data_IF_239867681434
#
_entry.id   IF_239867681434
#
_cell.length_a   1.000
_cell.length_b   1.000
_cell.length_c   1.000
_cell.angle_alpha   90.00
_cell.angle_beta   90.00
_cell.angle_gamma   90.00
#
_symmetry.space_group_name_H-M   'P 1'
#
loop_
_entity.id
_entity.type
_entity.pdbx_description
1 polymer ?
#
# COMPACT_ATOMS: atom_id res chain seq x y z
N UNK A 1 -16.04 -41.22 -52.20
CA UNK A 1 -15.74 -42.09 -50.64
C UNK A 1 -15.18 -40.16 -50.48
N UNK A 2 -15.83 -39.31 -49.38
CA UNK A 2 -14.70 -38.24 -49.01
C UNK A 2 -14.99 -38.15 -47.63
N UNK A 3 -14.27 -38.43 -47.11
CA UNK A 3 -13.82 -38.10 -45.60
C UNK A 3 -13.52 -36.66 -45.36
N UNK A 4 -14.45 -35.86 -44.04
CA UNK A 4 -14.10 -34.60 -44.09
C UNK A 4 -13.37 -34.72 -42.89
N UNK A 5 -12.68 -34.60 -41.87
CA UNK A 5 -11.77 -33.55 -41.12
C UNK A 5 -12.19 -32.63 -40.48
N UNK A 6 -12.65 -32.91 -39.19
CA UNK A 6 -13.28 -31.91 -38.37
C UNK A 6 -12.49 -30.98 -37.63
N UNK A 7 -11.90 -30.35 -37.48
CA UNK A 7 -11.12 -29.34 -36.73
C UNK A 7 -11.86 -28.31 -35.74
N UNK A 8 -11.51 -29.14 -34.37
CA UNK A 8 -12.20 -28.00 -33.04
C UNK A 8 -11.53 -27.27 -32.86
N UNK A 9 -12.20 -26.60 -32.65
CA UNK A 9 -12.03 -25.24 -31.75
C UNK A 9 -11.51 -25.51 -30.19
N UNK A 10 -10.25 -24.91 -30.07
CA UNK A 10 -9.91 -24.85 -28.80
C UNK A 10 -9.65 -23.34 -28.88
N UNK A 11 -10.58 -23.04 -28.36
CA UNK A 11 -10.57 -21.35 -27.37
C UNK A 11 -10.78 -21.07 -26.30
N UNK A 12 -9.68 -20.55 -25.70
CA UNK A 12 -9.91 -19.60 -24.67
C UNK A 12 -10.71 -20.04 -23.27
N UNK A 13 -9.70 -20.60 -22.50
CA UNK A 13 -10.18 -20.30 -20.96
C UNK A 13 -9.21 -20.29 -20.08
N UNK A 14 -8.63 -19.36 -19.87
CA UNK A 14 -7.42 -18.71 -19.33
C UNK A 14 -7.55 -17.15 -18.66
N UNK A 15 -8.32 -16.37 -18.88
CA UNK A 15 -8.73 -14.90 -18.21
C UNK A 15 -9.34 -14.70 -16.90
N UNK A 16 -9.76 -15.67 -16.65
CA UNK A 16 -10.52 -15.46 -15.26
C UNK A 16 -9.93 -15.83 -13.73
N UNK A 17 -8.62 -16.04 -13.64
CA UNK A 17 -8.06 -16.78 -12.72
C UNK A 17 -7.26 -15.65 -12.02
N UNK A 18 -6.97 -14.54 -12.33
CA UNK A 18 -6.33 -13.23 -11.84
C UNK A 18 -7.11 -12.00 -11.36
N UNK A 19 -8.71 -12.42 -11.22
CA UNK A 19 -9.81 -11.12 -10.59
C UNK A 19 -9.89 -12.29 -9.26
N UNK A 20 -9.46 -13.04 -9.03
CA UNK A 20 -9.99 -13.94 -7.76
C UNK A 20 -8.57 -13.59 -7.04
N UNK A 21 -7.79 -13.48 -7.08
CA UNK A 21 -6.82 -13.01 -6.00
C UNK A 21 -6.96 -11.89 -5.44
N UNK A 22 -7.36 -10.58 -6.29
CA UNK A 22 -7.37 -9.49 -5.41
C UNK A 22 -8.74 -9.46 -4.52
N UNK A 23 -9.58 -10.66 -4.96
CA UNK A 23 -10.28 -10.55 -3.72
C UNK A 23 -10.10 -11.07 -2.18
N UNK A 24 -9.24 -11.90 -2.31
CA UNK A 24 -8.64 -13.05 -1.50
C UNK A 24 -7.93 -11.83 -0.14
N UNK A 25 -7.20 -11.17 -0.64
CA UNK A 25 -6.63 -10.03 -0.13
C UNK A 25 -7.50 -9.20 0.56
N UNK A 26 -8.84 -8.76 0.35
CA UNK A 26 -9.89 -7.86 1.10
C UNK A 26 -10.85 -8.89 2.01
N UNK A 27 -10.60 -10.30 2.28
CA UNK A 27 -11.33 -10.71 2.92
C UNK A 27 -10.72 -11.27 4.36
N UNK A 28 -9.58 -10.81 4.84
CA UNK A 28 -8.88 -11.80 6.08
C UNK A 28 -8.63 -10.73 6.84
N UNK A 29 -9.02 -11.02 8.08
CA UNK A 29 -8.95 -10.30 9.57
C UNK A 29 -7.67 -9.53 9.52
N UNK A 30 -7.94 -8.07 9.83
CA UNK A 30 -6.47 -7.04 10.42
C UNK A 30 -6.16 -7.50 11.83
N UNK A 31 -5.17 -8.21 12.33
CA UNK A 31 -4.48 -7.87 13.69
C UNK A 31 -4.04 -6.40 13.90
N UNK A 32 -4.36 -6.26 15.09
CA UNK A 32 -3.80 -4.82 16.05
C UNK A 32 -3.44 -5.15 16.83
N UNK A 33 -2.24 -3.99 17.36
CA UNK A 33 -1.70 -4.47 18.62
C UNK A 33 -1.22 -2.83 18.96
N UNK A 34 -2.25 -2.77 20.56
CA UNK A 34 -2.61 -1.14 20.70
C UNK A 34 -3.33 -1.57 22.04
N UNK A 35 -2.93 -0.83 23.07
CA UNK A 35 -2.71 -0.79 24.42
C UNK A 35 -2.57 -2.12 25.30
N UNK A 36 -1.63 -2.64 24.71
CA UNK A 36 -0.78 -3.93 25.33
C UNK A 36 -1.88 -5.14 25.02
N UNK A 37 -3.04 -5.06 24.24
CA UNK A 37 -3.64 -5.73 24.20
C UNK A 37 -3.89 -6.32 22.25
N UNK A 38 -3.71 -7.46 21.93
CA UNK A 38 -3.84 -7.43 20.25
C UNK A 38 -5.81 -7.78 20.13
N UNK A 39 -6.04 -7.64 19.20
CA UNK A 39 -7.21 -7.03 18.62
C UNK A 39 -7.71 -7.56 17.37
N UNK A 40 -8.45 -8.05 16.61
CA UNK A 40 -9.07 -8.47 15.51
C UNK A 40 -9.89 -7.87 14.50
N UNK A 41 -9.61 -6.87 13.83
CA UNK A 41 -11.15 -6.35 12.73
C UNK A 41 -11.14 -7.30 11.56
N UNK A 42 -12.60 -7.73 11.58
CA UNK A 42 -13.29 -8.62 9.84
C UNK A 42 -13.29 -7.24 9.05
N UNK A 43 -12.57 -8.25 8.04
CA UNK A 43 -12.11 -7.46 6.78
C UNK A 43 -14.00 -6.63 6.63
N UNK A 44 -14.89 -7.23 6.76
CA UNK A 44 -16.30 -6.52 6.57
C UNK A 44 -16.81 -5.43 7.31
N UNK A 45 -16.29 -5.04 8.19
CA UNK A 45 -16.05 -3.87 9.07
C UNK A 45 -15.32 -2.71 8.17
N UNK A 46 -14.03 -3.57 7.49
CA UNK A 46 -13.05 -2.32 6.98
C UNK A 46 -13.91 -1.95 5.30
N UNK A 47 -14.64 -2.81 4.91
CA UNK A 47 -15.50 -2.73 3.37
C UNK A 47 -16.93 -1.91 4.47
N UNK A 48 -17.55 -1.80 5.21
CA UNK A 48 -18.55 -1.26 5.45
C UNK A 48 -17.71 0.49 6.01
N UNK A 49 -17.11 0.59 6.73
CA UNK A 49 -16.08 1.93 7.61
C UNK A 49 -15.53 2.71 5.91
N UNK A 50 -15.03 1.53 5.01
CA UNK A 50 -14.67 2.86 3.64
C UNK A 50 -16.05 3.07 2.69
N UNK A 51 -16.92 2.42 2.86
CA UNK A 51 -17.65 2.51 2.22
C UNK A 51 -18.82 3.82 2.67
N UNK A 52 -19.10 3.99 3.84
CA UNK A 52 -20.37 4.67 4.68
C UNK A 52 -19.89 5.35 5.52
N UNK A 53 -18.31 4.76 6.13
CA UNK A 53 -17.90 5.49 7.36
C UNK A 53 -18.06 4.89 8.95
N UNK A 54 -19.50 3.78 8.72
CA UNK A 54 -19.84 3.11 9.70
C UNK A 54 -18.49 2.45 10.33
N UNK A 55 -18.33 2.74 11.84
CA UNK A 55 -17.94 1.75 12.48
C UNK A 55 -18.37 0.83 13.24
N UNK A 56 -17.87 -0.49 13.15
CA UNK A 56 -19.44 -1.81 13.31
C UNK A 56 -18.57 -2.41 14.41
N UNK A 57 -17.52 -2.58 14.61
CA UNK A 57 -15.74 -3.29 14.83
C UNK A 57 -15.59 -2.47 16.13
N UNK A 58 -15.33 -3.45 17.43
CA UNK A 58 -14.95 -2.74 18.34
C UNK A 58 -13.24 -2.42 18.51
N UNK A 59 -12.76 -3.51 18.06
CA UNK A 59 -11.26 -3.47 17.53
C UNK A 59 -10.90 -1.94 16.41
N UNK A 60 -11.52 -1.85 15.57
CA UNK A 60 -11.47 -0.54 14.71
C UNK A 60 -11.61 0.43 15.31
N UNK A 61 -13.03 0.58 15.88
CA UNK A 61 -13.51 1.46 17.20
C UNK A 61 -12.12 1.87 18.10
N UNK A 62 -11.54 0.80 18.71
CA UNK A 62 -10.33 0.77 19.71
C UNK A 62 -9.30 1.68 18.75
N UNK A 63 -8.82 1.46 18.10
CA UNK A 63 -7.64 1.74 17.13
C UNK A 63 -8.18 3.21 16.43
N UNK A 64 -8.81 3.61 16.55
CA UNK A 64 -9.45 5.07 15.49
C UNK A 64 -9.61 6.14 16.85
N UNK A 65 -10.16 5.50 17.94
CA UNK A 65 -10.32 6.92 19.32
C UNK A 65 -9.28 6.93 20.27
N UNK A 66 -8.24 5.66 20.21
CA UNK A 66 -6.49 6.17 20.47
C UNK A 66 -5.99 6.61 19.21
N UNK A 67 -6.36 6.65 18.23
CA UNK A 67 -5.29 7.45 16.95
C UNK A 67 -4.73 8.93 17.23
N UNK A 68 -5.74 9.79 18.04
CA UNK A 68 -5.68 10.91 17.92
C UNK A 68 -6.24 11.97 16.07
N UNK A 69 -6.71 10.75 15.53
CA UNK A 69 -7.33 11.24 13.72
C UNK A 69 -8.91 10.94 14.12
N UNK A 70 -9.69 11.49 13.37
CA UNK A 70 -11.05 11.59 13.47
C UNK A 70 -11.33 10.31 12.16
N UNK A 71 -12.93 9.88 12.42
CA UNK A 71 -13.07 8.48 11.44
C UNK A 71 -12.79 9.44 10.21
N UNK A 72 -13.50 10.49 9.97
CA UNK A 72 -13.51 11.17 8.66
C UNK A 72 -12.08 10.92 8.09
N UNK A 73 -10.86 11.23 8.65
CA UNK A 73 -9.64 11.71 8.27
C UNK A 73 -8.65 10.43 7.91
N UNK A 74 -9.23 9.52 9.02
CA UNK A 74 -8.75 8.08 8.73
C UNK A 74 -9.69 7.44 7.54
N UNK A 75 -10.87 7.72 7.48
CA UNK A 75 -11.19 7.01 5.94
C UNK A 75 -10.85 7.92 4.38
N UNK A 76 -11.01 8.71 4.61
CA UNK A 76 -10.06 9.71 3.59
C UNK A 76 -8.99 9.50 3.25
N UNK A 77 -8.11 9.55 4.06
CA UNK A 77 -6.57 8.91 4.39
C UNK A 77 -6.60 7.72 3.36
N UNK A 78 -7.30 6.59 3.81
CA UNK A 78 -6.93 5.35 3.72
C UNK A 78 -7.86 4.95 1.87
N UNK A 79 -8.37 5.55 1.69
CA UNK A 79 -9.52 5.87 0.23
C UNK A 79 -8.90 6.36 -1.00
N UNK A 80 -8.02 7.45 -0.27
CA UNK A 80 -7.62 8.34 -1.43
C UNK A 80 -6.75 8.17 -2.25
N UNK A 81 -6.35 7.69 -3.26
CA UNK A 81 -5.44 7.63 -4.52
C UNK A 81 -4.70 8.77 -4.99
N UNK A 82 -3.35 8.15 -4.92
CA UNK A 82 -2.45 9.45 -5.71
C UNK A 82 -1.77 8.49 -6.74
N UNK A 83 -1.91 9.98 -7.91
CA UNK A 83 -1.16 9.14 -8.97
C UNK A 83 0.38 8.93 -8.69
N UNK A 84 1.21 8.10 -9.24
CA UNK A 84 2.64 7.43 -9.43
C UNK A 84 2.91 6.87 -10.53
N UNK A 85 4.59 7.16 -10.65
CA UNK A 85 5.20 6.13 -11.45
C UNK A 85 6.02 4.56 -10.89
N UNK A 86 5.32 3.58 -11.79
CA UNK A 86 6.00 2.29 -11.12
C UNK A 86 7.23 2.34 -10.96
N UNK A 87 7.98 2.63 -11.98
CA UNK A 87 9.56 3.10 -11.87
C UNK A 87 9.97 3.91 -10.89
N UNK A 88 9.51 4.80 -11.10
CA UNK A 88 10.19 6.11 -10.16
C UNK A 88 9.49 5.37 -7.97
N UNK A 89 8.77 4.68 -8.21
CA UNK A 89 8.35 4.33 -6.74
C UNK A 89 8.81 2.98 -6.28
N UNK A 90 9.50 2.32 -7.51
CA UNK A 90 10.37 0.79 -7.50
C UNK A 90 11.78 1.23 -6.90
N UNK A 91 12.17 2.20 -7.61
CA UNK A 91 13.93 2.65 -7.74
C UNK A 91 14.11 3.61 -6.24
N UNK A 92 12.75 4.27 -5.77
CA UNK A 92 12.64 4.56 -4.66
C UNK A 92 13.02 3.49 -3.39
N UNK A 93 11.60 2.99 -3.38
CA UNK A 93 12.11 1.76 -2.39
C UNK A 93 13.25 0.58 -2.11
N UNK A 94 13.93 0.51 -3.79
CA UNK A 94 15.45 0.40 -3.33
C UNK A 94 16.57 0.85 -2.97
N UNK A 95 16.11 2.16 -3.05
CA UNK A 95 17.19 2.94 -2.81
C UNK A 95 17.51 3.16 -1.69
N UNK A 96 18.50 3.77 -1.25
CA UNK A 96 19.39 3.36 0.30
C UNK A 96 18.16 4.21 1.52
N UNK A 97 17.79 5.37 1.02
CA UNK A 97 16.52 6.21 1.36
C UNK A 97 15.21 5.45 1.57
N UNK A 98 14.81 4.84 0.82
CA UNK A 98 13.66 4.00 0.36
C UNK A 98 14.01 2.89 1.00
N UNK A 99 15.06 1.98 1.67
CA UNK A 99 15.29 0.66 2.45
C UNK A 99 15.43 1.90 3.73
N UNK A 100 15.91 2.49 4.45
CA UNK A 100 15.36 3.20 5.50
C UNK A 100 13.73 3.58 5.83
N UNK A 101 13.64 3.94 5.24
CA UNK A 101 11.48 4.14 5.12
C UNK A 101 11.03 3.17 5.63
N UNK A 102 11.44 1.65 4.82
CA UNK A 102 10.84 0.80 4.55
C UNK A 102 11.13 -0.28 6.08
N UNK A 103 12.64 -0.08 6.55
CA UNK A 103 13.02 -0.47 7.66
C UNK A 103 11.77 0.13 8.77
N UNK A 104 11.92 1.69 9.08
CA UNK A 104 10.91 2.21 9.75
C UNK A 104 9.41 2.08 9.97
N UNK A 105 9.28 1.97 8.55
CA UNK A 105 7.58 1.38 8.54
C UNK A 105 7.29 0.40 8.91
N UNK A 106 8.14 -0.81 8.60
CA UNK A 106 7.91 -2.33 9.29
C UNK A 106 7.95 -2.58 11.03
N UNK A 107 8.65 -1.13 11.37
CA UNK A 107 8.03 -1.30 12.99
C UNK A 107 6.82 -1.22 14.00
N UNK A 108 5.85 -0.73 12.96
CA UNK A 108 4.70 -0.63 12.90
C UNK A 108 3.52 -2.14 11.96
N UNK A 109 4.47 -2.35 11.14
CA UNK A 109 3.80 -3.49 10.03
C UNK A 109 4.91 -4.84 9.92
N UNK A 110 4.47 -6.01 10.24
CA UNK A 110 5.11 -6.74 10.00
C UNK A 110 3.91 -8.26 9.67
N UNK A 111 4.67 -9.16 9.29
CA UNK A 111 4.16 -10.38 9.47
C UNK A 111 3.88 -10.85 10.52
N UNK A 112 3.17 -11.36 11.56
CA UNK A 112 2.94 -11.43 12.57
C UNK A 112 3.93 -12.65 13.00
N UNK A 113 3.96 -13.68 12.23
CA UNK A 113 4.75 -14.65 12.96
C UNK A 113 6.28 -14.55 12.76
N UNK A 114 6.76 -13.83 11.90
CA UNK A 114 8.19 -14.01 11.10
C UNK A 114 8.16 -11.99 11.07
N UNK A 115 8.17 -11.28 12.34
CA UNK A 115 8.55 -9.90 12.50
C UNK A 115 9.50 -8.98 12.00
N UNK A 116 11.01 -9.90 11.63
CA UNK A 116 12.03 -9.54 11.72
C UNK A 116 12.36 -9.75 10.48
N UNK A 117 12.20 -10.65 9.45
CA UNK A 117 13.02 -11.32 8.26
C UNK A 117 12.38 -11.23 7.06
N UNK A 118 10.88 -10.55 6.84
CA UNK A 118 10.28 -10.56 5.93
C UNK A 118 9.61 -9.17 5.80
N UNK A 119 8.85 -8.72 6.76
CA UNK A 119 8.51 -7.17 6.89
C UNK A 119 9.14 -6.03 5.94
N UNK A 120 10.09 -5.65 5.35
CA UNK A 120 10.87 -4.74 4.21
C UNK A 120 10.57 -5.52 2.97
N UNK A 121 10.11 -6.82 2.77
CA UNK A 121 10.08 -7.37 1.54
C UNK A 121 8.61 -7.62 1.00
N UNK A 122 7.37 -7.82 2.51
CA UNK A 122 6.53 -7.83 2.56
C UNK A 122 5.85 -6.48 1.99
N UNK A 123 6.04 -5.50 2.90
CA UNK A 123 5.15 -4.14 2.31
C UNK A 123 6.26 -3.41 1.26
N UNK A 124 7.57 -4.17 0.86
CA UNK A 124 8.03 -3.46 -0.46
C UNK A 124 6.77 -3.93 -1.48
N UNK A 125 6.65 -5.15 -1.62
CA UNK A 125 5.87 -5.66 -2.75
C UNK A 125 4.36 -5.73 -2.46
N UNK A 126 3.97 -5.30 -1.62
CA UNK A 126 2.40 -4.62 -1.43
C UNK A 126 2.65 -3.17 -2.29
N UNK A 127 3.44 -2.33 -1.95
CA UNK A 127 3.63 -1.02 -2.69
C UNK A 127 3.65 -1.46 -4.37
N UNK A 128 4.59 -2.28 -4.49
CA UNK A 128 4.92 -1.94 -5.67
C UNK A 128 3.42 -2.44 -6.91
N UNK A 129 2.45 -3.36 -5.99
CA UNK A 129 1.64 -4.66 -6.38
C UNK A 129 0.98 -3.53 -6.57
N UNK A 130 0.34 -2.69 -5.45
CA UNK A 130 -0.82 -1.35 -5.58
C UNK A 130 -0.80 -0.25 -6.38
N UNK A 131 0.66 -0.15 -7.50
CA UNK A 131 1.54 0.89 -8.00
C UNK A 131 1.50 0.69 -9.50
N UNK A 132 0.74 -0.58 -9.80
CA UNK A 132 0.73 -1.19 -10.84
C UNK A 132 0.22 -0.46 -12.19
N UNK A 133 -1.14 0.21 -11.47
CA UNK A 133 -2.18 0.80 -12.49
C UNK A 133 -1.58 2.12 -12.52
N UNK A 134 -0.44 2.63 -11.83
CA UNK A 134 -0.25 4.07 -11.81
C UNK A 134 -0.88 4.86 -10.52
N UNK A 135 -1.54 3.89 -9.77
CA UNK A 135 -2.23 4.47 -8.54
C UNK A 135 -1.70 4.34 -7.25
N UNK A 136 -1.92 5.18 -6.26
CA UNK A 136 -1.47 4.23 -4.79
C UNK A 136 -2.30 4.93 -3.79
N UNK A 137 -2.47 3.59 -3.44
CA UNK A 137 -3.63 3.96 -1.93
C UNK A 137 -3.32 3.25 -0.80
N UNK A 138 -3.67 3.84 0.57
CA UNK A 138 -3.55 2.88 1.53
C UNK A 138 -4.74 1.96 1.54
N UNK A 139 -5.29 2.03 0.99
CA UNK A 139 -6.73 0.26 0.81
C UNK A 139 -5.87 -0.69 0.54
N UNK A 140 -5.33 -0.11 -0.89
CA UNK A 140 -4.62 -0.83 -2.07
C UNK A 140 -3.48 -1.44 -1.89
N UNK A 141 -2.18 -1.18 -0.80
CA UNK A 141 -1.42 -1.80 -0.29
C UNK A 141 -2.01 -2.58 1.11
N UNK A 142 -3.07 -2.09 1.23
CA UNK A 142 -3.80 -2.96 2.89
C UNK A 142 -4.19 -4.31 1.92
N UNK A 143 -4.46 -4.55 0.69
CA UNK A 143 -5.14 -5.59 -0.07
C UNK A 143 -3.67 -6.48 -0.66
N UNK A 144 -3.18 -5.81 -0.94
CA UNK A 144 -1.90 -6.71 -0.94
C UNK A 144 -0.77 -7.12 -0.38
N UNK A 145 -0.93 -6.59 0.85
CA UNK A 145 -0.36 -7.31 1.93
C UNK A 145 -0.33 -8.59 2.39
N UNK A 146 0.83 -9.68 3.11
CA UNK A 146 0.20 -11.02 3.36
C UNK A 146 -0.68 -10.98 4.46
N UNK A 147 -1.42 -12.53 4.64
CA UNK A 147 -2.48 -12.88 5.25
C UNK A 147 -2.62 -12.60 6.76
N UNK A 148 -1.30 -13.11 7.50
CA UNK A 148 -0.77 -12.83 8.46
C UNK A 148 -0.05 -11.49 9.39
N UNK A 149 -0.28 -10.42 8.68
CA UNK A 149 0.31 -8.80 8.45
C UNK A 149 -0.54 -8.49 10.00
N UNK A 150 0.16 -7.98 10.38
CA UNK A 150 0.00 -7.02 11.90
C UNK A 150 0.29 -5.90 11.57
N UNK A 151 -0.23 -4.84 12.45
CA UNK A 151 -0.46 -3.47 12.88
C UNK A 151 0.11 -3.15 14.47
N UNK A 152 1.45 -2.50 14.79
CA UNK A 152 1.19 -2.29 16.22
C UNK A 152 1.67 -0.82 16.04
N UNK A 153 0.95 -0.24 17.41
CA UNK A 153 1.52 1.24 17.76
C UNK A 153 3.03 1.15 17.87
N UNK A 154 3.15 2.09 17.44
CA UNK A 154 5.11 2.47 16.83
C UNK A 154 5.51 2.77 18.93
N UNK A 155 5.75 1.79 20.15
CA UNK A 155 6.52 2.44 21.05
C UNK A 155 7.40 3.22 20.87
N UNK A 156 7.94 3.29 19.79
CA UNK A 156 9.19 4.17 19.81
C UNK A 156 8.79 6.05 19.88
N UNK A 157 8.83 6.46 20.98
CA UNK A 157 8.99 8.07 21.60
C UNK A 157 10.26 8.47 20.07
N UNK A 158 10.85 8.04 19.58
CA UNK A 158 12.02 8.69 18.75
C UNK A 158 10.98 9.13 17.18
N UNK A 159 9.96 10.10 17.11
CA UNK A 159 9.26 10.15 15.64
C UNK A 159 9.72 11.35 15.31
N UNK A 160 11.36 11.17 15.36
CA UNK A 160 12.69 12.16 14.65
C UNK A 160 12.82 12.24 13.17
N UNK A 161 12.35 10.72 13.08
CA UNK A 161 13.63 10.50 11.75
C UNK A 161 12.27 9.77 10.67
N UNK A 162 10.92 9.89 10.91
CA UNK A 162 10.03 9.37 10.01
C UNK A 162 9.65 10.67 8.95
N UNK A 163 10.37 10.65 7.59
CA UNK A 163 10.46 11.83 7.02
C UNK A 163 9.18 12.02 6.49
N UNK A 164 8.03 11.21 6.63
CA UNK A 164 6.48 11.44 6.69
C UNK A 164 5.95 11.75 7.96
N UNK A 165 5.96 12.18 8.87
CA UNK A 165 5.55 12.32 9.95
C UNK A 165 5.92 13.66 10.62
N UNK A 166 6.38 14.69 10.16
CA UNK A 166 6.38 16.14 10.10
C UNK A 166 4.85 16.42 10.37
N UNK A 167 4.66 17.23 11.55
CA UNK A 167 3.43 18.29 11.87
C UNK A 167 2.52 17.21 12.37
N UNK A 168 2.74 16.09 12.85
CA UNK A 168 1.95 15.40 13.96
C UNK A 168 1.87 15.03 15.18
N UNK A 169 0.68 15.54 16.12
CA UNK A 169 0.74 15.64 17.42
C UNK A 169 0.81 14.00 18.17
N UNK A 170 1.28 14.27 19.55
CA UNK A 170 2.12 13.02 19.84
C UNK A 170 0.82 11.78 20.07
N UNK A 171 -0.10 11.86 20.03
CA UNK A 171 -1.23 10.78 19.43
C UNK A 171 -0.90 10.15 18.17
N UNK A 172 -1.01 10.94 17.26
CA UNK A 172 -0.91 10.82 15.66
C UNK A 172 1.05 10.38 15.58
N UNK A 173 1.48 10.98 16.06
CA UNK A 173 2.81 10.35 15.54
C UNK A 173 3.12 8.71 16.58
N UNK A 174 2.58 8.18 17.50
CA UNK A 174 2.68 6.82 17.69
C UNK A 174 1.09 6.16 17.35
N UNK A 175 0.57 6.44 16.70
CA UNK A 175 -0.92 5.73 16.17
C UNK A 175 -0.73 4.96 14.98
N UNK A 176 -0.75 3.63 15.01
CA UNK A 176 -0.64 2.74 13.77
C UNK A 176 -1.67 3.12 12.66
N UNK A 177 -2.79 3.91 12.89
CA UNK A 177 -3.83 4.34 11.95
C UNK A 177 -2.50 5.47 10.92
N UNK A 178 -1.49 6.33 11.91
CA UNK A 178 -1.08 7.36 11.02
C UNK A 178 -0.37 6.78 9.29
N UNK A 179 -0.27 5.83 9.17
CA UNK A 179 0.63 5.49 8.45
C UNK A 179 -0.48 4.82 7.51
N UNK A 180 -1.26 5.14 7.73
CA UNK A 180 -2.41 4.80 6.74
C UNK A 180 -3.11 6.17 5.99
N UNK A 181 -2.81 7.15 6.84
CA UNK A 181 -3.02 8.95 5.98
C UNK A 181 -2.24 9.38 5.39
N UNK A 182 -0.84 8.95 5.48
CA UNK A 182 0.65 9.59 5.53
C UNK A 182 0.96 8.50 4.04
N UNK A 183 1.68 7.33 4.34
CA UNK A 183 2.04 6.18 3.64
C UNK A 183 2.16 6.65 1.97
N UNK A 184 0.92 6.93 1.30
CA UNK A 184 1.08 6.80 -0.10
C UNK A 184 1.51 8.11 -0.46
N UNK A 185 0.58 9.35 0.31
CA UNK A 185 0.95 10.77 -0.33
C UNK A 185 2.98 10.56 0.53
N UNK A 186 3.41 10.09 1.42
CA UNK A 186 5.03 9.82 1.40
C UNK A 186 5.46 9.09 0.24
N UNK A 187 5.12 8.26 -0.01
CA UNK A 187 5.88 7.40 -1.58
C UNK A 187 5.82 8.32 -2.80
N UNK A 188 5.01 8.91 -2.99
CA UNK A 188 4.00 9.68 -4.47
C UNK A 188 5.64 11.02 -3.87
N UNK A 189 5.27 11.52 -2.93
CA UNK A 189 6.39 12.56 -2.77
C UNK A 189 8.21 12.34 -3.15
N UNK A 190 8.53 11.35 -2.65
CA UNK A 190 9.79 10.62 -2.62
C UNK A 190 10.01 9.59 -3.71
N UNK A 191 9.18 9.27 -4.87
CA UNK A 191 9.68 8.36 -5.84
C UNK A 191 10.53 9.08 -7.05
N UNK A 192 11.18 8.44 -7.23
CA UNK A 192 12.62 8.97 -8.00
C UNK A 192 12.12 8.48 -9.20
N UNK A 193 11.51 10.11 -10.18
CA UNK A 193 11.48 10.28 -11.27
C UNK A 193 12.66 10.03 -12.53
N UNK A 194 12.53 8.97 -13.45
CA UNK A 194 13.42 9.05 -15.05
C UNK A 194 13.69 10.38 -15.08
N UNK A 195 15.12 11.10 -15.34
CA UNK A 195 15.28 12.43 -15.79
C UNK A 195 14.72 12.50 -17.39
N UNK A 196 14.05 13.83 -17.29
CA UNK A 196 13.69 14.09 -18.15
C UNK A 196 14.31 13.98 -19.77
N UNK A 197 14.17 13.30 -20.53
CA UNK A 197 15.05 12.89 -21.89
C UNK A 197 15.23 14.47 -22.10
N UNK A 198 16.70 14.06 -22.22
CA UNK A 198 17.67 15.33 -22.67
C UNK A 198 16.67 15.69 -24.50
N UNK A 199 16.87 17.62 -24.50
CA UNK A 199 15.95 17.80 -25.70
C UNK A 199 16.84 17.18 -26.83
N UNK A 200 16.70 16.55 -27.45
CA UNK A 200 17.01 16.15 -29.03
C UNK A 200 17.48 17.64 -29.44
N UNK A 201 19.20 17.34 -29.52
CA UNK A 201 19.63 18.78 -30.76
C UNK A 201 19.00 18.48 -31.73
N UNK A 202 18.53 19.29 -32.26
CA UNK A 202 17.68 20.03 -33.38
C UNK A 202 18.79 19.02 -34.17
N UNK A 203 18.11 18.05 -35.16
CA UNK A 203 18.66 17.58 -36.23
C UNK A 203 19.28 18.97 -37.47
N UNK A 204 20.56 18.84 -37.73
CA UNK A 204 21.24 19.91 -38.63
C UNK A 204 19.97 19.96 -39.73
N UNK A 205 20.03 21.59 -39.83
CA UNK A 205 18.59 21.48 -41.08
C UNK A 205 20.13 21.22 -42.15
N UNK A 206 19.80 20.43 -43.44
CA UNK A 206 20.60 19.96 -44.14
C UNK A 206 20.13 20.78 -45.22
N UNK A 207 21.30 22.20 -45.18
CA UNK A 207 21.23 23.74 -46.13
C UNK A 207 20.38 22.76 -47.68
N UNK A 208 19.73 23.05 -48.42
CA UNK A 208 19.59 22.35 -49.62
C UNK A 208 20.37 23.47 -50.34
N UNK A 209 21.10 22.63 -51.15
CA UNK A 209 22.13 23.34 -51.86
C UNK A 209 21.83 22.03 -53.25
#
# INVERSE_FOLDING_TARGET
MFTRLAAGLVAGASLSTLAVAAEAGTSRPVRWETGGAVWTTKSKAFKTFFKNGDITDRALQAGIGGSGWTADEIREGMTKTYDVDLIGVSRFLYSKDGEKFLKEQTTSYFPYWMKTKTSVVALRSAIIADSIDGKLSSKGIMANLPVDFALADNGSSDGSQNVCKSGLNGAQSTSLLSWYVFLPACIQANQILPAAPAPRAAAPVRGLW
#
